data_IF_092137939925
#
_entry.id   IF_092137939925
#
_cell.length_a   1.000
_cell.length_b   1.000
_cell.length_c   1.000
_cell.angle_alpha   90.00
_cell.angle_beta   90.00
_cell.angle_gamma   90.00
#
_symmetry.space_group_name_H-M   'P 1'
#
loop_
_entity.id
_entity.type
_entity.pdbx_description
1 polymer ?
#
# COMPACT_ATOMS: atom_id res chain seq x y z
N UNK A 1 22.59 13.32 5.02
CA UNK A 1 22.19 11.79 4.59
C UNK A 1 21.92 11.78 3.15
N UNK A 2 22.92 11.13 2.62
CA UNK A 2 22.04 10.36 0.96
C UNK A 2 21.34 9.79 0.93
N UNK A 3 19.57 9.55 0.55
CA UNK A 3 18.52 8.88 0.46
C UNK A 3 19.43 7.64 -0.63
N UNK A 4 19.48 6.68 -0.30
CA UNK A 4 19.66 5.58 -1.51
C UNK A 4 18.71 4.89 -1.95
N UNK A 5 18.26 4.61 -2.97
CA UNK A 5 17.30 4.50 -4.34
C UNK A 5 17.61 2.55 -4.78
N UNK A 6 16.67 1.96 -4.36
CA UNK A 6 16.81 0.55 -5.15
C UNK A 6 15.62 0.47 -6.60
N UNK A 7 16.47 0.12 -7.80
CA UNK A 7 15.50 -0.30 -8.83
C UNK A 7 15.73 -1.56 -9.02
N UNK A 8 14.43 -2.18 -9.45
CA UNK A 8 13.74 -3.10 -9.78
C UNK A 8 12.72 -3.70 -11.25
N UNK A 9 12.50 -5.04 -10.88
CA UNK A 9 11.17 -4.97 -11.80
C UNK A 9 10.43 -3.64 -12.64
N UNK A 10 10.11 -3.53 -11.27
CA UNK A 10 8.83 -2.38 -11.35
C UNK A 10 8.96 -0.92 -12.28
N UNK A 11 10.72 -0.60 -12.38
CA UNK A 11 11.15 0.02 -13.01
C UNK A 11 11.98 -0.19 -14.11
N UNK A 12 11.41 -1.13 -14.67
CA UNK A 12 11.99 -2.02 -15.97
C UNK A 12 13.05 -2.43 -16.17
N UNK A 13 13.41 -2.65 -14.95
CA UNK A 13 15.10 -3.61 -14.95
C UNK A 13 14.28 -5.27 -14.96
N UNK A 14 14.89 -6.37 -16.32
CA UNK A 14 14.32 -7.66 -16.18
C UNK A 14 15.24 -8.39 -15.49
N UNK A 15 15.92 -7.89 -15.28
CA UNK A 15 16.99 -9.11 -14.29
C UNK A 15 17.65 -8.31 -13.70
N UNK A 16 17.28 -8.25 -11.42
CA UNK A 16 18.34 -8.01 -10.54
C UNK A 16 19.40 -8.08 -10.34
N UNK A 17 20.03 -9.42 -10.78
CA UNK A 17 20.94 -10.21 -10.33
C UNK A 17 22.34 -9.44 -11.58
N UNK A 18 23.28 -8.17 -11.22
CA UNK A 18 24.00 -7.72 -11.49
C UNK A 18 25.70 -8.72 -11.64
N UNK A 19 26.40 -8.60 -12.79
CA UNK A 19 27.64 -9.54 -12.65
C UNK A 19 28.77 -8.72 -12.05
N UNK A 20 29.41 -9.11 -11.39
CA UNK A 20 30.33 -8.48 -10.31
C UNK A 20 31.23 -7.67 -11.72
N UNK A 21 31.67 -6.39 -11.40
CA UNK A 21 33.00 -5.77 -11.72
C UNK A 21 32.46 -5.32 -13.70
N UNK A 22 30.57 -5.70 -13.41
CA UNK A 22 30.51 -5.32 -15.12
C UNK A 22 29.12 -3.47 -15.06
N UNK A 23 29.83 -3.01 -14.06
CA UNK A 23 29.72 -1.45 -14.29
C UNK A 23 30.28 -0.76 -14.60
N UNK A 24 29.96 0.03 -15.68
CA UNK A 24 30.57 1.18 -16.37
C UNK A 24 29.37 2.59 -16.66
N UNK A 25 30.03 3.61 -16.61
CA UNK A 25 29.57 5.00 -16.53
C UNK A 25 30.41 5.61 -18.07
N UNK A 26 29.67 6.49 -19.21
CA UNK A 26 29.76 6.91 -19.83
C UNK A 26 29.46 8.08 -19.58
N UNK A 27 30.74 8.92 -18.99
CA UNK A 27 30.63 10.50 -18.24
C UNK A 27 30.49 11.31 -19.80
N UNK A 28 30.82 11.27 -21.05
CA UNK A 28 30.35 11.99 -21.93
C UNK A 28 29.26 12.20 -22.17
N UNK A 29 28.24 10.80 -22.58
CA UNK A 29 26.83 10.76 -22.57
C UNK A 29 26.00 10.58 -21.32
N UNK A 30 26.29 10.62 -20.03
CA UNK A 30 26.09 10.63 -18.65
C UNK A 30 25.25 9.12 -18.71
N UNK A 31 25.65 7.87 -19.77
CA UNK A 31 25.09 7.15 -19.54
C UNK A 31 25.72 6.27 -18.40
N UNK A 32 24.41 5.20 -17.88
CA UNK A 32 25.15 4.20 -17.27
C UNK A 32 24.71 2.53 -17.97
N UNK A 33 26.04 1.76 -17.82
CA UNK A 33 25.80 0.67 -18.53
C UNK A 33 25.78 -0.60 -16.80
N UNK A 34 25.21 -1.52 -17.16
CA UNK A 34 25.13 -2.78 -16.36
C UNK A 34 24.93 -4.55 -16.88
N UNK A 35 25.89 -4.97 -16.90
CA UNK A 35 25.55 -6.37 -17.20
C UNK A 35 24.83 -7.06 -16.04
N UNK A 36 24.06 -7.87 -16.36
CA UNK A 36 22.86 -8.13 -15.58
C UNK A 36 22.78 -10.09 -16.34
N UNK A 37 22.44 -11.27 -15.16
CA UNK A 37 21.98 -12.28 -15.97
C UNK A 37 21.30 -12.43 -16.83
N UNK A 38 20.38 -11.63 -17.52
CA UNK A 38 19.31 -11.41 -18.16
C UNK A 38 20.16 -10.58 -19.31
N UNK A 39 20.83 -9.90 -19.13
CA UNK A 39 21.60 -9.08 -20.48
C UNK A 39 22.05 -7.90 -19.88
N UNK A 40 22.25 -7.07 -21.12
CA UNK A 40 22.89 -5.35 -20.87
C UNK A 40 21.74 -4.57 -20.35
N UNK A 41 21.87 -4.18 -19.32
CA UNK A 41 20.88 -3.02 -19.01
C UNK A 41 21.42 -1.34 -19.22
N UNK A 42 21.21 -0.79 -19.34
CA UNK A 42 21.79 1.00 -19.51
C UNK A 42 20.34 1.90 -19.09
N UNK A 43 20.62 3.02 -18.56
CA UNK A 43 19.77 4.50 -18.08
C UNK A 43 20.77 5.45 -18.32
N UNK A 44 20.03 6.60 -18.94
CA UNK A 44 20.85 8.21 -18.94
C UNK A 44 20.76 8.63 -17.05
N UNK A 45 21.62 8.73 -16.69
CA UNK A 45 21.43 9.04 -15.61
C UNK A 45 20.92 10.90 -14.97
N UNK A 46 20.57 11.36 -16.12
CA UNK A 46 19.34 12.40 -16.33
C UNK A 46 18.00 11.86 -15.60
N UNK A 47 18.48 10.70 -16.26
CA UNK A 47 16.44 10.19 -16.46
C UNK A 47 16.17 9.76 -14.94
N UNK A 48 17.13 8.75 -14.92
CA UNK A 48 17.39 8.67 -12.66
C UNK A 48 16.70 9.39 -12.06
N UNK A 49 17.63 10.70 -11.95
CA UNK A 49 17.47 11.79 -11.30
C UNK A 49 16.01 12.51 -11.24
N UNK A 50 15.68 12.31 -12.45
CA UNK A 50 14.30 13.25 -13.06
C UNK A 50 13.14 12.16 -12.70
N UNK A 51 13.60 10.90 -12.83
CA UNK A 51 11.96 9.97 -12.47
C UNK A 51 11.35 10.76 -11.58
N UNK A 52 10.61 11.67 -11.42
CA UNK A 52 9.38 12.18 -10.89
C UNK A 52 8.35 10.81 -10.33
N UNK A 53 8.45 10.42 -8.95
CA UNK A 53 7.68 9.22 -8.63
C UNK A 53 6.66 9.70 -8.95
N UNK A 54 6.04 8.54 -9.80
CA UNK A 54 4.04 8.51 -10.22
C UNK A 54 3.84 7.77 -9.18
N UNK A 55 2.62 8.68 -8.04
CA UNK A 55 2.17 7.64 -7.03
C UNK A 55 1.46 6.42 -7.81
N UNK A 56 1.76 5.71 -7.32
CA UNK A 56 1.20 4.08 -7.62
C UNK A 56 0.08 4.16 -6.23
N UNK A 57 -1.64 4.57 -6.73
CA UNK A 57 -2.02 3.98 -5.74
C UNK A 57 -2.46 2.50 -5.03
N UNK A 58 -3.01 2.62 -3.97
CA UNK A 58 -3.52 1.16 -3.47
C UNK A 58 -4.44 1.13 -3.39
N UNK A 59 -5.26 0.34 -4.27
CA UNK A 59 -6.79 -0.06 -4.59
C UNK A 59 -7.28 -1.71 -3.37
N UNK A 60 -8.18 -1.67 -2.68
CA UNK A 60 -9.27 -2.77 -2.28
C UNK A 60 -9.59 -3.65 -3.24
N UNK A 61 -9.11 -4.61 -3.30
CA UNK A 61 -10.21 -5.59 -4.17
C UNK A 61 -10.95 -6.38 -3.77
N UNK A 62 -11.18 -6.54 -2.75
CA UNK A 62 -11.98 -7.64 -1.19
C UNK A 62 -12.33 -6.68 -0.25
N UNK A 63 -13.31 -6.63 0.22
CA UNK A 63 -14.02 -6.22 1.61
C UNK A 63 -15.09 -7.03 1.97
N UNK A 64 -14.86 -7.43 3.07
CA UNK A 64 -16.05 -8.46 4.17
C UNK A 64 -15.93 -7.31 5.30
N UNK A 65 -17.24 -7.40 5.72
CA UNK A 65 -17.67 -6.84 7.00
C UNK A 65 -18.52 -8.31 7.90
N UNK A 66 -19.60 -7.93 7.96
CA UNK A 66 -20.99 -8.80 7.85
C UNK A 66 -21.37 -9.85 6.81
N UNK A 67 -21.26 -8.93 5.66
CA UNK A 67 -21.29 -9.48 4.54
C UNK A 67 -19.97 -9.49 3.51
N UNK A 68 -20.18 -10.17 2.43
CA UNK A 68 -19.42 -9.99 1.11
C UNK A 68 -19.64 -8.14 0.01
N UNK A 69 -18.65 -7.40 0.28
CA UNK A 69 -18.41 -6.63 -0.60
C UNK A 69 -18.94 -6.63 -1.86
N UNK A 70 -19.95 -6.53 -3.25
CA UNK A 70 -20.12 -6.43 -4.46
C UNK A 70 -18.94 -5.30 -5.10
N UNK A 71 -18.47 -5.73 -6.20
CA UNK A 71 -17.35 -4.96 -6.88
C UNK A 71 -18.20 -3.17 -6.88
N UNK A 72 -19.86 -3.54 -7.08
CA UNK A 72 -20.32 -1.97 -6.81
C UNK A 72 -19.98 -1.29 -5.67
N UNK A 73 -19.95 -2.10 -4.73
CA UNK A 73 -20.10 -1.46 -3.41
C UNK A 73 -18.61 -0.97 -2.64
N UNK A 74 -17.46 -1.66 -3.51
CA UNK A 74 -16.18 -1.51 -3.50
C UNK A 74 -15.90 -0.62 -3.76
N UNK A 75 -16.66 -0.31 -5.56
CA UNK A 75 -16.72 0.65 -6.42
C UNK A 75 -17.10 2.44 -5.79
N UNK A 76 -18.06 2.39 -4.86
CA UNK A 76 -18.74 3.11 -3.72
C UNK A 76 -17.39 3.79 -2.75
N UNK A 77 -17.41 3.02 -2.11
CA UNK A 77 -16.17 2.66 -0.97
C UNK A 77 -14.76 3.18 -1.26
N UNK A 78 -14.31 3.22 -2.41
CA UNK A 78 -13.05 3.34 -3.10
C UNK A 78 -13.44 5.33 -3.75
N UNK A 79 -14.59 5.27 -4.19
CA UNK A 79 -15.13 7.13 -4.74
C UNK A 79 -15.05 8.11 -3.35
N UNK A 80 -15.75 7.57 -2.10
CA UNK A 80 -15.76 8.11 -1.21
C UNK A 80 -14.81 8.46 -0.46
N UNK A 81 -13.58 7.01 -0.36
CA UNK A 81 -12.57 7.21 0.78
C UNK A 81 -12.78 6.72 1.60
N UNK A 82 -14.24 6.13 1.69
CA UNK A 82 -15.12 5.90 3.02
C UNK A 82 -15.20 4.63 3.05
N UNK A 83 -15.49 3.65 4.07
CA UNK A 83 -16.14 2.48 4.91
C UNK A 83 -16.61 2.64 5.88
N UNK A 84 -18.05 2.31 5.75
CA UNK A 84 -19.05 2.77 6.55
C UNK A 84 -19.68 1.69 7.28
N UNK A 85 -18.69 0.80 8.87
CA UNK A 85 -19.53 -0.72 8.87
C UNK A 85 -20.94 -0.28 9.07
N UNK A 86 -21.72 -1.62 9.48
CA UNK A 86 -22.85 -1.46 9.56
C UNK A 86 -23.46 -1.07 11.72
N UNK A 87 -24.04 -1.14 12.04
CA UNK A 87 -24.96 -0.54 13.61
C UNK A 87 -24.48 -2.01 14.51
N UNK A 88 -24.15 -3.10 13.91
CA UNK A 88 -24.11 -4.34 15.12
C UNK A 88 -22.79 -4.64 14.37
N UNK A 89 -21.72 -4.25 13.84
CA UNK A 89 -20.16 -5.03 13.05
C UNK A 89 -19.09 -4.14 13.90
N UNK A 90 -18.09 -4.51 14.03
CA UNK A 90 -17.02 -4.09 14.91
C UNK A 90 -15.60 -4.88 14.49
N UNK A 91 -16.16 -5.54 12.96
CA UNK A 91 -14.84 -6.01 12.70
C UNK A 91 -14.77 -6.12 10.50
N UNK A 92 -13.76 -5.91 10.38
CA UNK A 92 -13.46 -5.78 8.98
C UNK A 92 -12.49 -6.52 8.54
N UNK A 93 -12.48 -7.23 7.14
CA UNK A 93 -11.19 -7.89 6.60
C UNK A 93 -11.46 -7.21 4.92
N UNK A 94 -9.80 -6.63 4.45
CA UNK A 94 -9.96 -6.19 3.83
C UNK A 94 -8.67 -6.96 2.84
N UNK A 95 -8.75 -7.37 1.39
CA UNK A 95 -7.82 -7.24 0.41
C UNK A 95 -7.19 -6.39 -0.30
N UNK A 96 -6.01 -5.62 -0.66
CA UNK A 96 -5.54 -4.81 -1.14
C UNK A 96 -4.57 -5.24 -2.47
N UNK A 97 -4.70 -3.82 -3.18
CA UNK A 97 -3.73 -4.39 -4.22
C UNK A 97 -2.82 -3.61 -4.79
N UNK A 98 -1.87 -3.07 -5.15
CA UNK A 98 -1.23 -2.18 -5.98
C UNK A 98 -1.77 -2.17 -7.40
N UNK A 99 -1.90 -0.70 -7.61
CA UNK A 99 -2.55 -0.53 -9.14
C UNK A 99 -1.16 -0.32 -10.25
N UNK A 100 0.27 -1.07 -10.33
CA UNK A 100 1.38 -0.85 -10.56
C UNK A 100 1.24 -1.87 -11.69
N UNK A 101 1.71 -1.20 -13.30
CA UNK A 101 2.35 -2.59 -14.49
C UNK A 101 3.35 -3.18 -13.69
N UNK A 102 3.60 -4.53 -13.94
CA UNK A 102 4.46 -4.55 -13.61
C UNK A 102 4.36 -6.20 -12.04
N UNK A 103 5.84 -6.34 -12.09
CA UNK A 103 5.70 -7.72 -10.97
C UNK A 103 5.77 -6.92 -9.59
N UNK A 104 4.44 -6.89 -8.80
CA UNK A 104 4.31 -6.19 -7.48
C UNK A 104 4.16 -7.53 -6.64
N UNK A 105 4.89 -8.58 -7.06
CA UNK A 105 4.98 -9.80 -5.52
C UNK A 105 6.05 -9.76 -4.92
N UNK A 106 7.29 -9.01 -5.28
CA UNK A 106 8.12 -8.97 -4.41
C UNK A 106 8.48 -7.42 -3.34
N UNK A 107 7.26 -6.96 -3.92
CA UNK A 107 6.63 -5.41 -2.76
C UNK A 107 6.30 -6.03 -1.29
N UNK A 108 7.03 -5.55 -0.34
CA UNK A 108 6.97 -6.08 1.17
C UNK A 108 5.83 -4.46 1.26
N UNK A 109 4.82 -5.05 2.11
CA UNK A 109 3.79 -4.02 2.69
C UNK A 109 3.59 -3.73 3.96
N UNK A 110 3.23 -2.37 4.43
CA UNK A 110 3.12 -2.12 5.93
C UNK A 110 1.79 -1.39 5.66
N UNK A 111 1.07 -1.70 7.16
CA UNK A 111 -0.29 -1.11 7.09
C UNK A 111 -0.36 -0.42 8.49
N UNK A 112 -1.10 0.17 9.14
CA UNK A 112 -1.82 0.87 10.14
C UNK A 112 -3.14 1.18 10.16
N UNK A 113 -3.78 0.74 11.68
CA UNK A 113 -5.60 1.76 11.86
C UNK A 113 -4.86 2.58 12.55
N UNK A 114 -4.65 3.84 11.93
CA UNK A 114 -4.43 5.05 12.91
C UNK A 114 -6.17 5.80 13.73
N UNK A 115 -5.61 6.04 15.02
CA UNK A 115 -6.82 5.81 15.95
C UNK A 115 -6.95 4.56 16.43
N UNK A 116 -6.72 3.32 16.21
CA UNK A 116 -6.72 1.70 16.88
C UNK A 116 -5.18 1.77 17.44
N UNK A 117 -3.96 2.20 16.57
CA UNK A 117 -2.48 1.41 16.90
C UNK A 117 -1.65 2.51 16.35
N UNK A 118 -0.64 2.67 17.46
CA UNK A 118 0.57 3.54 17.10
C UNK A 118 1.93 3.07 16.23
N UNK A 119 1.57 1.93 15.74
CA UNK A 119 2.98 1.26 15.12
C UNK A 119 2.45 0.12 13.67
N UNK A 120 3.08 0.19 13.17
CA UNK A 120 3.10 -0.66 11.74
C UNK A 120 2.95 -1.86 11.67
N UNK A 121 2.50 -2.65 11.03
CA UNK A 121 1.96 -3.62 10.69
C UNK A 121 2.77 -4.12 9.62
N UNK A 122 3.47 -5.11 9.48
CA UNK A 122 3.89 -5.76 8.31
C UNK A 122 2.54 -7.26 7.66
N UNK A 123 2.24 -6.42 6.57
CA UNK A 123 1.03 -7.08 6.04
C UNK A 123 2.41 -8.56 5.09
N UNK A 124 1.33 -9.30 5.48
CA UNK A 124 2.01 -11.00 4.53
C UNK A 124 1.64 -11.08 3.10
N UNK A 125 2.24 -12.07 2.36
CA UNK A 125 1.72 -12.42 1.10
C UNK A 125 0.54 -12.34 0.42
N UNK A 126 -0.40 -12.68 1.18
CA UNK A 126 -1.91 -12.62 1.10
C UNK A 126 -2.44 -11.19 0.92
N UNK A 127 -2.14 -10.43 1.46
CA UNK A 127 -2.55 -8.72 1.26
C UNK A 127 -3.70 -8.95 1.95
N UNK A 128 -4.33 -9.35 3.18
CA UNK A 128 -5.14 -9.11 3.32
C UNK A 128 -5.02 -8.45 5.25
N UNK A 129 -5.70 -7.74 5.36
CA UNK A 129 -5.65 -7.19 6.67
C UNK A 129 -7.09 -7.20 7.39
N UNK A 130 -6.92 -7.33 8.69
CA UNK A 130 -8.35 -8.10 9.30
C UNK A 130 -8.17 -7.09 11.05
N UNK A 131 -9.19 -6.65 11.22
CA UNK A 131 -8.99 -6.09 12.17
C UNK A 131 -10.58 -6.19 12.83
N UNK A 132 -10.68 -6.93 14.55
CA UNK A 132 -11.62 -6.94 15.17
C UNK A 132 -12.19 -6.53 16.40
N UNK A 133 -12.95 -6.29 17.02
CA UNK A 133 -13.39 -5.77 18.01
C UNK A 133 -12.97 -3.94 18.15
N UNK A 134 -13.51 -3.78 17.35
CA UNK A 134 -13.16 -2.14 16.79
C UNK A 134 -14.20 -1.62 17.89
N UNK A 135 -13.92 -0.44 18.48
CA UNK A 135 -14.63 0.96 19.56
C UNK A 135 -15.44 1.07 18.49
N UNK A 136 -16.77 2.03 18.64
CA UNK A 136 -17.00 2.94 17.98
C UNK A 136 -16.39 4.62 18.00
N UNK A 137 -16.13 4.67 16.47
CA UNK A 137 -15.22 6.01 15.91
C UNK A 137 -14.76 5.75 14.78
N UNK A 138 -14.05 7.08 14.53
CA UNK A 138 -13.47 6.82 12.96
C UNK A 138 -12.02 6.87 12.92
N UNK A 139 -11.40 6.15 12.38
CA UNK A 139 -10.23 5.25 11.80
C UNK A 139 -9.75 5.83 10.45
N UNK A 140 -8.23 5.87 10.27
CA UNK A 140 -7.39 5.90 9.11
C UNK A 140 -6.93 4.56 9.04
N UNK A 141 -7.30 3.82 7.99
CA UNK A 141 -6.38 2.49 7.43
C UNK A 141 -5.34 2.82 6.36
N UNK A 142 -4.01 2.76 6.76
CA UNK A 142 -3.38 3.09 5.61
C UNK A 142 -2.29 2.14 5.00
N UNK A 143 -1.96 2.19 4.13
CA UNK A 143 -1.02 0.79 3.46
C UNK A 143 -0.20 2.17 2.88
N UNK A 144 1.51 1.06 2.92
CA UNK A 144 2.39 1.57 2.17
C UNK A 144 3.40 0.24 1.63
N UNK A 145 3.76 0.43 0.84
CA UNK A 145 5.18 -0.42 -0.13
C UNK A 145 6.87 0.27 1.15
N UNK A 146 7.00 -0.88 1.77
CA UNK A 146 8.69 -0.69 2.37
C UNK A 146 9.23 0.12 1.44
N UNK A 147 10.03 0.80 1.81
CA UNK A 147 11.23 1.56 0.73
C UNK A 147 10.38 2.07 -0.39
N UNK A 148 9.61 2.53 -0.16
CA UNK A 148 8.41 2.85 -1.51
C UNK A 148 7.58 3.77 -1.26
N UNK A 149 7.74 5.16 -0.39
CA UNK A 149 6.18 5.98 -0.20
C UNK A 149 5.51 6.56 -0.83
N UNK A 150 5.70 6.56 -2.29
CA UNK A 150 5.12 6.64 -3.85
C UNK A 150 4.12 5.55 -3.59
N UNK A 151 4.40 4.29 -3.05
CA UNK A 151 3.50 3.47 -3.60
C UNK A 151 2.41 3.11 -1.71
N UNK A 152 1.08 3.95 -2.01
CA UNK A 152 0.62 4.19 -0.72
C UNK A 152 -0.79 4.49 -1.31
N UNK A 153 -1.64 3.73 -0.05
CA UNK A 153 -3.59 4.10 -0.17
C UNK A 153 -3.84 4.25 1.41
N UNK A 154 -5.03 5.35 1.55
CA UNK A 154 -5.94 5.20 2.85
C UNK A 154 -6.89 5.05 2.01
N UNK A 155 -7.44 4.85 3.68
CA UNK A 155 -9.39 4.50 3.33
C UNK A 155 -9.82 4.95 4.91
N UNK A 156 -10.57 5.52 5.20
CA UNK A 156 -11.41 5.93 6.20
C UNK A 156 -12.39 5.02 6.59
N UNK A 157 -12.37 4.39 7.94
CA UNK A 157 -13.18 3.34 8.88
C UNK A 157 -13.86 3.91 9.67
N UNK A 158 -15.45 3.99 9.69
CA UNK A 158 -16.26 4.46 10.06
C UNK A 158 -17.05 3.30 10.99
N UNK A 159 -17.00 3.09 12.51
CA UNK A 159 -17.66 2.48 13.15
C UNK A 159 -18.74 3.12 13.77
N UNK A 160 -19.82 2.75 13.16
CA UNK A 160 -20.69 3.73 13.98
C UNK A 160 -21.27 3.14 15.90
N UNK A 161 -22.25 4.41 16.55
CA UNK A 161 -21.78 3.56 18.06
C UNK A 161 -23.44 2.79 18.04
N UNK A 162 -23.23 1.50 18.38
CA UNK A 162 -24.70 0.84 18.91
C UNK A 162 -25.52 1.58 19.80
N UNK A 163 -26.48 1.10 19.46
CA UNK A 163 -27.86 1.60 20.24
C UNK A 163 -27.55 1.49 21.82
N UNK A 164 -26.81 0.05 22.31
CA UNK A 164 -26.78 -0.36 23.57
C UNK A 164 -25.59 0.92 24.38
N UNK A 165 -24.21 1.03 23.35
CA UNK A 165 -23.59 1.91 23.87
C UNK A 165 -23.65 3.24 23.94
N UNK A 166 -25.02 3.94 23.44
CA UNK A 166 -25.99 5.08 23.67
C UNK A 166 -26.24 4.55 25.10
N UNK A 167 -26.96 3.76 25.80
CA UNK A 167 -28.18 4.14 26.41
C UNK A 167 -26.85 3.52 27.69
N UNK A 168 -25.60 2.81 27.64
CA UNK A 168 -25.13 3.02 28.52
C UNK A 168 -23.87 4.33 29.28
N UNK A 169 -24.16 5.12 28.09
CA UNK A 169 -23.40 5.97 28.24
C UNK A 169 -24.40 6.91 28.83
N UNK A 170 -25.96 7.01 28.75
CA UNK A 170 -27.09 7.85 29.17
C UNK A 170 -27.20 6.96 31.03
N UNK A 171 -26.59 5.87 30.80
CA UNK A 171 -26.89 5.57 32.51
C UNK A 171 -25.82 6.14 33.48
N UNK A 172 -24.72 6.12 32.79
CA UNK A 172 -23.28 7.18 33.60
C UNK A 172 -23.14 8.19 34.17
N UNK A 173 -24.32 9.00 33.25
CA UNK A 173 -24.12 10.44 33.36
C UNK A 173 -25.11 10.99 34.36
#
# INVERSE_FOLDING_TARGET
>A
QGTARRFGHIDGLANSQFQSHAIQIDESSGTYWAATNGGLVYAKLSDIRQTKFRHIPITLSEIQTDHWFTPEEISGVLLDSLLTLSRHDNEFTVRFTPLAFGNTRDLTFRYQLEGHEDHWNMADRTRIIAYRNLWPGRYTLRIEAVGMPEVNGCIVVDVPMTSNAILLLIIVL
#
